data_IF_587459316307
#
_entry.id   IF_587459316307
#
_cell.length_a   1.000
_cell.length_b   1.000
_cell.length_c   1.000
_cell.angle_alpha   90.00
_cell.angle_beta   90.00
_cell.angle_gamma   90.00
#
_symmetry.space_group_name_H-M   'P 1'
#
loop_
_entity.id
_entity.type
_entity.pdbx_description
1 polymer ?
#
# COMPACT_ATOMS: atom_id res chain seq x y z
N UNK A 1 2.03 -8.58 18.98
CA UNK A 1 2.40 -8.78 18.05
C UNK A 1 2.17 -9.61 17.02
N UNK A 2 1.39 -9.19 15.78
CA UNK A 2 0.82 -10.05 14.71
C UNK A 2 1.93 -9.95 13.76
N UNK A 3 2.95 -10.95 13.64
CA UNK A 3 3.87 -11.58 12.34
C UNK A 3 3.16 -12.57 11.20
N UNK A 4 3.67 -11.69 10.35
CA UNK A 4 3.83 -12.61 8.76
C UNK A 4 4.82 -11.91 7.90
N UNK A 5 5.55 -11.81 8.61
CA UNK A 5 6.95 -11.50 7.59
C UNK A 5 7.67 -12.63 6.82
N UNK A 6 7.35 -13.99 7.11
CA UNK A 6 7.60 -15.38 6.29
C UNK A 6 6.15 -15.43 5.92
N UNK A 7 5.07 -15.00 5.58
CA UNK A 7 3.96 -15.95 5.21
C UNK A 7 4.05 -15.50 3.57
N UNK A 8 4.19 -16.67 3.15
CA UNK A 8 4.37 -17.32 1.83
C UNK A 8 2.93 -17.01 1.26
N UNK A 9 2.23 -16.35 1.41
CA UNK A 9 1.14 -15.90 0.42
C UNK A 9 0.96 -15.55 -0.93
N UNK A 10 -0.01 -15.68 -1.96
CA UNK A 10 -0.35 -14.56 -3.22
C UNK A 10 -0.45 -13.29 -2.53
N UNK A 11 -1.09 -13.38 -1.54
CA UNK A 11 -2.12 -12.29 -1.23
C UNK A 11 -1.97 -12.13 0.04
N UNK A 12 -1.48 -10.79 0.59
CA UNK A 12 -2.07 -10.50 2.40
C UNK A 12 -2.22 -9.34 2.09
N UNK A 13 -3.35 -9.40 2.80
CA UNK A 13 -3.94 -7.42 3.54
C UNK A 13 -4.48 -8.13 4.88
N UNK A 14 -3.59 -6.80 5.58
CA UNK A 14 -4.05 -6.68 7.33
C UNK A 14 -4.69 -4.97 7.26
N UNK A 15 -5.62 -4.95 7.98
CA UNK A 15 -6.31 -4.19 8.43
C UNK A 15 -7.16 -3.99 9.34
N UNK A 16 -7.29 -2.58 9.95
CA UNK A 16 -7.89 -2.94 11.35
C UNK A 16 -6.88 -3.09 12.59
N UNK A 17 -5.48 -3.29 12.34
CA UNK A 17 -4.65 -3.25 13.54
C UNK A 17 -3.87 -2.28 12.99
N UNK A 18 -3.41 -1.64 14.40
CA UNK A 18 -2.18 -0.68 14.10
C UNK A 18 -1.13 -1.41 13.41
N UNK A 19 -0.23 -0.10 12.54
CA UNK A 19 0.91 -0.67 11.95
C UNK A 19 2.14 -1.31 13.10
N UNK A 20 2.09 -0.87 14.79
CA UNK A 20 3.04 -0.71 15.29
C UNK A 20 2.96 -2.09 16.40
N UNK A 21 1.77 -2.59 15.96
CA UNK A 21 1.42 -4.23 16.13
C UNK A 21 1.71 -5.20 15.58
N UNK A 22 1.81 -4.85 14.23
CA UNK A 22 2.55 -5.54 13.10
C UNK A 22 3.77 -5.99 12.72
N UNK A 23 4.31 -6.80 12.02
CA UNK A 23 5.62 -7.04 11.51
C UNK A 23 5.33 -7.79 10.21
N UNK A 24 6.23 -7.21 8.89
CA UNK A 24 5.84 -7.76 7.52
C UNK A 24 7.18 -7.90 7.19
N UNK A 25 7.45 -8.47 5.77
CA UNK A 25 8.64 -8.25 5.31
C UNK A 25 8.20 -6.90 3.98
N UNK A 26 8.93 -6.00 4.36
CA UNK A 26 9.23 -4.69 3.89
C UNK A 26 9.27 -4.66 2.00
N UNK A 27 9.73 -5.61 1.21
CA UNK A 27 10.03 -6.02 -0.09
C UNK A 27 9.23 -6.29 -0.71
N UNK A 28 7.96 -7.11 0.41
CA UNK A 28 7.11 -7.64 -0.44
C UNK A 28 5.64 -6.99 -0.04
N UNK A 29 5.93 -6.70 0.96
CA UNK A 29 4.33 -5.45 2.05
C UNK A 29 4.68 -4.54 1.89
N UNK A 30 3.00 -3.45 1.79
CA UNK A 30 3.18 -2.08 1.69
C UNK A 30 2.40 -1.17 2.79
N UNK A 31 3.32 -0.94 3.54
CA UNK A 31 2.02 0.08 4.57
C UNK A 31 1.23 1.24 3.81
N UNK A 32 -0.18 1.82 4.06
CA UNK A 32 -0.61 2.82 3.53
C UNK A 32 -1.63 3.31 4.79
N UNK A 33 -1.25 4.91 4.64
CA UNK A 33 -1.90 5.70 5.32
C UNK A 33 -2.95 6.69 5.08
N UNK A 34 -4.32 6.78 5.07
CA UNK A 34 -5.45 7.46 4.34
C UNK A 34 -4.70 8.81 4.53
N UNK A 35 -4.37 9.38 5.75
CA UNK A 35 -3.89 11.06 6.42
C UNK A 35 -2.87 11.30 5.35
N UNK A 36 -2.03 10.45 4.24
CA UNK A 36 -0.92 10.71 3.57
C UNK A 36 -1.72 11.28 2.39
N UNK A 37 -2.65 10.77 2.24
CA UNK A 37 -3.79 10.50 0.80
C UNK A 37 -4.91 12.06 0.55
N UNK A 38 -4.98 12.78 2.17
CA UNK A 38 -5.97 13.88 2.23
C UNK A 38 -5.81 14.80 1.59
N UNK A 39 -6.38 15.73 1.59
CA UNK A 39 -6.22 17.30 1.37
C UNK A 39 -5.64 17.51 -0.17
N UNK A 40 -6.36 16.69 -1.53
CA UNK A 40 -6.05 16.81 -2.88
C UNK A 40 -4.64 16.51 -2.99
N UNK A 41 -3.77 15.54 -2.45
CA UNK A 41 -2.92 14.86 -3.17
C UNK A 41 -2.98 14.25 -4.27
N UNK A 42 -4.22 13.31 -4.50
CA UNK A 42 -4.30 12.37 -5.26
C UNK A 42 -4.63 13.42 -6.75
N UNK A 43 -5.84 14.57 -6.85
CA UNK A 43 -5.83 15.02 -8.05
C UNK A 43 -4.10 15.78 -7.99
N UNK A 44 -3.35 15.84 -7.81
CA UNK A 44 -1.78 16.39 -8.03
C UNK A 44 -1.39 14.94 -8.64
N UNK A 45 -1.37 14.06 -8.36
CA UNK A 45 -0.87 13.14 -9.11
C UNK A 45 -1.70 12.68 -10.20
N UNK A 46 -0.85 12.80 -11.19
CA UNK A 46 -1.50 12.10 -12.37
C UNK A 46 -1.75 10.83 -12.51
N UNK A 47 -1.79 10.27 -11.92
CA UNK A 47 -2.31 8.73 -12.16
C UNK A 47 -3.79 8.25 -12.80
N UNK A 48 -3.74 6.97 -12.97
CA UNK A 48 -5.18 6.06 -13.64
C UNK A 48 -5.92 6.36 -12.46
N UNK A 49 -7.24 6.77 -12.82
CA UNK A 49 -8.41 6.48 -11.83
C UNK A 49 -8.47 5.29 -11.21
N UNK A 50 -8.25 4.50 -11.45
CA UNK A 50 -8.19 2.99 -11.65
C UNK A 50 -6.71 2.65 -11.40
N UNK A 51 -5.94 2.26 -10.79
CA UNK A 51 -4.65 2.23 -10.17
C UNK A 51 -4.95 1.38 -8.70
N UNK A 52 -3.74 0.45 -8.81
CA UNK A 52 -3.32 -0.46 -7.51
C UNK A 52 -3.33 0.09 -6.18
N UNK A 53 -3.02 1.34 -6.01
CA UNK A 53 -2.73 2.43 -4.53
C UNK A 53 -4.28 2.61 -4.39
N UNK A 54 -5.30 3.12 -5.37
CA UNK A 54 -6.35 4.00 -4.92
C UNK A 54 -7.38 2.55 -4.69
N UNK A 55 -7.21 1.92 -5.20
CA UNK A 55 -8.64 0.43 -4.45
C UNK A 55 -7.93 0.04 -3.22
N UNK A 56 -6.46 -0.16 -3.38
CA UNK A 56 -6.30 -0.74 -1.53
C UNK A 56 -6.64 0.92 -0.34
N UNK A 57 -6.68 1.79 -0.83
CA UNK A 57 -7.07 2.82 -0.26
C UNK A 57 -8.58 3.33 0.34
N UNK A 58 -9.56 2.93 -0.90
CA UNK A 58 -11.07 2.35 -0.66
C UNK A 58 -11.30 1.44 0.16
N UNK A 59 -10.23 0.37 0.36
CA UNK A 59 -11.00 -0.46 1.08
C UNK A 59 -10.28 0.00 2.89
N UNK A 60 -9.38 0.77 3.01
CA UNK A 60 -9.26 1.56 4.17
C UNK A 60 -10.14 2.21 4.45
N UNK A 61 -10.90 3.15 3.41
CA UNK A 61 -12.75 3.92 3.55
C UNK A 61 -13.40 2.94 3.78
N UNK A 62 -13.46 2.14 3.01
CA UNK A 62 -14.65 1.44 3.29
C UNK A 62 -14.76 0.28 5.08
N UNK A 63 -13.60 -0.02 5.13
CA UNK A 63 -13.99 -0.76 6.91
C UNK A 63 -13.77 0.55 7.80
N UNK A 64 -13.39 2.21 7.25
CA UNK A 64 -13.04 2.85 8.44
C UNK A 64 -12.07 2.79 9.24
N UNK A 65 -11.06 2.53 8.49
CA UNK A 65 -9.44 2.20 9.01
C UNK A 65 -8.71 3.51 9.07
N UNK A 66 -7.40 3.75 9.42
CA UNK A 66 -6.25 4.99 9.51
C UNK A 66 -5.77 4.22 8.59
N UNK A 67 -5.19 2.59 8.58
CA UNK A 67 -3.90 2.69 7.79
C UNK A 67 -3.69 0.89 7.68
N UNK A 68 -3.25 0.11 7.00
CA UNK A 68 -2.94 -1.14 6.34
C UNK A 68 -1.83 -1.51 5.86
N UNK A 69 -1.68 -2.99 5.65
CA UNK A 69 -0.59 -3.34 4.91
C UNK A 69 -0.75 -4.34 4.00
N UNK A 70 -0.52 -4.01 2.60
CA UNK A 70 -0.71 -4.84 1.56
C UNK A 70 0.32 -5.57 0.36
N UNK A 71 0.05 -6.87 0.03
CA UNK A 71 0.83 -6.98 -1.02
C UNK A 71 1.07 -6.56 -2.00
N UNK A 72 2.05 -6.57 -3.04
CA UNK A 72 2.51 -6.25 -3.61
C UNK A 72 2.16 -7.17 -4.80
N UNK A 73 1.79 -6.29 -5.66
CA UNK A 73 1.89 -8.28 -7.15
C UNK A 73 2.81 -8.69 -7.54
N UNK A 74 2.43 -10.01 -7.56
CA UNK A 74 3.72 -10.44 -7.64
C UNK A 74 4.32 -10.63 -9.53
N UNK A 75 5.73 -10.52 -10.01
CA UNK A 75 6.56 -10.08 -10.71
C UNK A 75 5.75 -10.79 -11.96
N UNK A 76 5.25 -11.80 -12.16
CA UNK A 76 4.44 -12.25 -13.24
C UNK A 76 3.05 -12.00 -13.08
N UNK A 77 2.54 -10.46 -12.58
CA UNK A 77 1.14 -10.29 -12.94
C UNK A 77 1.74 -8.90 -14.13
N UNK A 78 0.57 -9.07 -14.91
CA UNK A 78 0.95 -7.74 -15.63
C UNK A 78 0.94 -6.60 -15.27
N UNK A 79 0.70 -5.73 -13.72
CA UNK A 79 0.39 -4.99 -13.48
C UNK A 79 1.83 -4.69 -12.56
N UNK A 80 2.21 -5.35 -12.39
CA UNK A 80 3.34 -5.43 -11.41
C UNK A 80 4.19 -4.37 -12.21
N UNK A 81 4.70 -4.11 -12.82
CA UNK A 81 6.14 -3.12 -13.72
C UNK A 81 4.70 -1.41 -13.04
N UNK A 82 3.76 -1.64 -13.55
CA UNK A 82 2.82 -0.57 -13.51
C UNK A 82 2.92 -0.04 -11.80
N UNK A 83 2.56 -0.82 -11.28
CA UNK A 83 2.28 -1.43 -9.77
C UNK A 83 3.93 -0.43 -9.09
N UNK A 84 4.71 -0.79 -9.95
CA UNK A 84 6.42 -0.31 -9.06
C UNK A 84 6.32 0.88 -9.59
N UNK A 85 6.63 1.04 -10.42
CA UNK A 85 6.30 3.00 -10.93
C UNK A 85 5.37 3.90 -10.50
N UNK A 86 4.41 3.23 -10.24
CA UNK A 86 3.20 4.58 -9.56
C UNK A 86 4.27 4.38 -7.71
N UNK A 87 4.56 3.66 -7.42
CA UNK A 87 4.88 3.32 -6.54
C UNK A 87 5.90 4.01 -5.62
N UNK A 88 7.10 3.99 -7.16
CA UNK A 88 8.12 4.99 -6.65
C UNK A 88 8.03 6.16 -7.24
N UNK A 89 7.06 6.73 -7.76
CA UNK A 89 6.54 7.74 -8.25
C UNK A 89 5.96 8.82 -6.33
N UNK A 90 4.86 7.65 -5.75
CA UNK A 90 4.42 7.98 -4.66
C UNK A 90 5.42 8.03 -3.64
N UNK A 91 5.96 7.29 -3.55
CA UNK A 91 7.41 7.68 -3.09
C UNK A 91 8.42 8.79 -2.84
N UNK A 92 9.03 9.06 -3.93
CA UNK A 92 9.30 10.33 -4.41
C UNK A 92 8.71 11.79 -3.88
N UNK A 93 7.48 11.75 -3.81
CA UNK A 93 6.22 12.48 -3.77
C UNK A 93 5.66 12.69 -2.01
N UNK A 94 6.63 11.65 -1.42
CA UNK A 94 6.85 11.47 0.10
C UNK A 94 5.32 10.99 0.62
N UNK A 95 4.30 10.39 -0.07
CA UNK A 95 2.89 9.78 -0.01
C UNK A 95 3.55 8.34 0.58
N UNK A 96 4.11 7.73 0.01
CA UNK A 96 4.36 6.29 0.41
C UNK A 96 5.95 6.37 1.26
N UNK A 97 5.91 5.71 2.43
CA UNK A 97 7.43 5.45 3.06
C UNK A 97 8.39 4.53 1.70
N UNK A 98 9.89 4.88 1.80
CA UNK A 98 10.66 3.92 0.87
C UNK A 98 11.09 3.13 2.73
N UNK A 99 10.11 2.29 3.00
CA UNK A 99 10.41 1.45 4.15
C UNK A 99 11.90 0.86 3.59
N UNK A 100 13.16 0.77 4.97
CA UNK A 100 14.47 1.03 4.57
C UNK A 100 14.51 -0.43 5.05
#
# INVERSE_FOLDING_TARGET
>A
MLDFSELESKEVEVVGLPLDKLRWNTERHVALKLERFQGGAWKALNLPPTNFWRARLRRLELFGVAEGVYSLPLEADKRYAQTKEEMLYLVREGILDQER
#
